data_IF_023711937082
#
_entry.id   IF_023711937082
#
_cell.length_a   1.000
_cell.length_b   1.000
_cell.length_c   1.000
_cell.angle_alpha   90.00
_cell.angle_beta   90.00
_cell.angle_gamma   90.00
#
_symmetry.space_group_name_H-M   'P 1'
#
loop_
_entity.id
_entity.type
_entity.pdbx_description
1 polymer ?
#
# COMPACT_ATOMS: atom_id res chain seq x y z
N UNK A 1 5.65 5.85 -11.12
CA UNK A 1 3.67 5.94 -11.39
C UNK A 1 2.61 7.45 -11.75
N UNK A 2 2.83 7.93 -10.68
CA UNK A 2 2.08 9.47 -10.98
C UNK A 2 2.56 10.15 -12.04
N UNK A 3 4.01 10.70 -12.35
CA UNK A 3 4.18 10.84 -13.37
C UNK A 3 4.09 10.53 -14.23
N UNK A 4 4.32 9.45 -14.57
CA UNK A 4 4.33 8.44 -15.93
C UNK A 4 2.60 8.79 -16.66
N UNK A 5 1.89 9.11 -14.96
CA UNK A 5 1.01 8.96 -16.01
C UNK A 5 0.19 10.45 -16.25
N UNK A 6 1.28 11.35 -16.38
CA UNK A 6 1.16 13.22 -17.20
C UNK A 6 0.64 13.52 -15.42
N UNK A 7 0.20 13.13 -14.55
CA UNK A 7 0.21 13.94 -13.40
C UNK A 7 1.02 14.53 -12.12
N UNK A 8 0.74 15.53 -11.50
CA UNK A 8 1.90 16.15 -10.67
C UNK A 8 2.32 15.57 -9.56
N UNK A 9 3.23 14.72 -8.76
CA UNK A 9 3.33 14.51 -7.21
C UNK A 9 3.10 16.31 -6.31
N UNK A 10 2.35 15.77 -5.49
CA UNK A 10 2.48 16.91 -4.28
C UNK A 10 2.44 16.43 -2.80
N UNK A 11 4.08 16.18 -2.37
CA UNK A 11 4.06 15.83 -1.40
C UNK A 11 3.34 16.12 -0.24
N UNK A 12 3.08 15.58 0.80
CA UNK A 12 2.82 16.27 2.39
C UNK A 12 3.79 15.36 2.98
N UNK A 13 3.92 16.32 4.03
CA UNK A 13 4.51 15.69 5.05
C UNK A 13 4.01 14.68 6.11
N UNK A 14 5.01 13.66 6.43
CA UNK A 14 4.21 12.16 7.09
C UNK A 14 3.90 12.63 8.73
N UNK A 15 3.60 12.13 9.77
CA UNK A 15 3.17 12.02 10.98
C UNK A 15 4.67 11.54 11.52
N UNK A 16 5.21 12.60 12.03
CA UNK A 16 6.67 11.80 12.65
C UNK A 16 6.69 11.08 13.57
N UNK A 17 5.43 10.27 13.86
CA UNK A 17 5.31 8.96 15.17
C UNK A 17 4.90 8.22 14.00
N UNK A 18 4.22 8.21 13.19
CA UNK A 18 3.49 6.94 12.17
C UNK A 18 4.50 6.69 11.04
N UNK A 19 5.00 7.97 10.77
CA UNK A 19 5.66 7.92 9.36
C UNK A 19 4.49 7.94 8.02
N UNK A 20 3.63 7.45 8.30
CA UNK A 20 2.65 7.58 7.24
C UNK A 20 2.21 9.58 7.09
N UNK A 21 1.35 9.57 5.93
CA UNK A 21 1.00 11.32 5.56
C UNK A 21 0.08 11.56 6.81
N UNK A 22 0.12 12.82 7.00
CA UNK A 22 -0.24 13.63 8.50
C UNK A 22 -1.92 14.07 7.63
N UNK A 23 -3.06 13.20 7.94
CA UNK A 23 -4.06 13.79 7.16
C UNK A 23 -4.75 15.07 7.49
N UNK A 24 -4.23 16.08 8.65
CA UNK A 24 -3.75 17.69 9.10
C UNK A 24 -3.50 18.44 7.95
N UNK A 25 -2.40 17.94 7.50
CA UNK A 25 -1.77 18.46 6.04
C UNK A 25 -2.27 18.49 4.57
N UNK A 26 -3.12 17.85 4.82
CA UNK A 26 -3.43 16.85 3.06
C UNK A 26 -4.11 18.15 2.91
N UNK A 27 -5.09 18.97 3.77
CA UNK A 27 -6.48 19.70 3.08
C UNK A 27 -5.51 21.09 2.74
N UNK A 28 -4.38 21.67 2.73
CA UNK A 28 -3.69 22.95 2.39
C UNK A 28 -3.11 22.32 1.33
N UNK A 29 -3.40 21.06 0.70
CA UNK A 29 -2.61 20.85 -0.30
C UNK A 29 -3.47 20.27 -1.57
N UNK A 30 -4.87 20.55 -1.24
CA UNK A 30 -5.94 20.20 -2.41
C UNK A 30 -6.09 21.16 -3.28
N UNK A 31 -6.49 21.65 -4.39
CA UNK A 31 -6.57 22.44 -5.10
C UNK A 31 -7.39 21.90 -6.43
N UNK A 32 -8.24 22.86 -7.01
CA UNK A 32 -9.14 22.38 -7.75
C UNK A 32 -8.44 21.49 -9.11
N UNK A 33 -7.15 21.51 -9.22
CA UNK A 33 -6.84 20.41 -9.89
C UNK A 33 -6.40 19.03 -9.08
N UNK A 34 -6.60 18.91 -8.29
CA UNK A 34 -6.07 17.47 -7.43
C UNK A 34 -7.34 16.63 -7.95
N UNK A 35 -6.63 15.54 -7.92
CA UNK A 35 -7.79 14.19 -8.02
C UNK A 35 -8.08 13.03 -7.37
N UNK A 36 -6.52 12.79 -6.78
CA UNK A 36 -6.33 11.84 -6.24
C UNK A 36 -5.68 12.22 -4.92
N UNK A 37 -5.53 10.88 -3.85
CA UNK A 37 -4.66 11.41 -2.54
C UNK A 37 -4.13 9.79 -2.53
N UNK A 38 -2.93 9.76 -2.51
CA UNK A 38 -2.44 8.34 -2.55
C UNK A 38 -1.36 8.21 -0.67
N UNK A 39 -2.65 7.63 0.01
CA UNK A 39 -1.68 6.94 0.95
C UNK A 39 -1.18 6.16 0.83
N UNK A 40 0.09 6.00 1.82
CA UNK A 40 1.28 4.88 1.95
C UNK A 40 0.81 4.11 3.04
N UNK A 41 0.92 2.78 3.57
CA UNK A 41 0.79 2.34 4.42
C UNK A 41 1.89 1.53 4.80
N UNK A 42 2.74 2.23 5.14
CA UNK A 42 4.20 2.32 5.39
C UNK A 42 4.68 1.05 6.55
N UNK A 43 5.29 0.40 6.49
CA UNK A 43 6.14 -0.59 7.40
C UNK A 43 5.16 -1.63 7.63
N UNK A 44 3.51 -1.33 6.74
CA UNK A 44 2.30 -2.47 7.30
C UNK A 44 1.24 -1.81 8.12
N UNK A 45 1.85 -0.80 8.65
CA UNK A 45 0.77 0.39 9.73
C UNK A 45 0.20 1.09 8.79
N UNK A 46 -1.08 0.97 9.20
CA UNK A 46 -2.03 1.73 8.15
C UNK A 46 -2.03 2.59 8.49
N UNK A 47 -2.62 3.85 7.32
CA UNK A 47 -2.44 5.26 7.25
C UNK A 47 -3.68 5.28 8.28
N UNK A 48 -3.75 6.65 8.89
CA UNK A 48 -4.96 7.21 9.32
C UNK A 48 -5.92 7.49 8.34
N UNK A 49 -6.50 6.38 8.04
CA UNK A 49 -7.76 6.34 6.75
C UNK A 49 -8.94 7.02 7.38
N UNK A 50 -9.57 7.49 8.62
CA UNK A 50 -11.23 7.97 8.21
C UNK A 50 -10.73 9.46 8.11
N UNK A 51 -9.86 10.06 8.36
CA UNK A 51 -10.04 11.63 8.10
C UNK A 51 -9.64 11.55 6.24
N UNK A 52 -8.88 10.63 6.27
CA UNK A 52 -8.20 10.51 4.80
C UNK A 52 -9.68 10.51 3.46
N UNK A 53 -10.13 9.41 4.00
CA UNK A 53 -11.68 9.27 3.29
C UNK A 53 -12.50 10.65 3.49
N UNK A 54 -12.89 10.70 4.58
CA UNK A 54 -13.41 12.58 4.80
C UNK A 54 -13.27 13.47 4.21
N UNK A 55 -12.08 13.79 3.71
CA UNK A 55 -11.65 14.78 2.81
C UNK A 55 -11.49 14.04 1.39
N UNK A 56 -11.25 13.20 0.90
CA UNK A 56 -11.21 12.28 -0.28
C UNK A 56 -12.99 12.22 -0.83
N UNK A 57 -14.28 12.31 -0.21
CA UNK A 57 -15.72 11.99 -0.37
C UNK A 57 -15.88 13.91 0.00
N UNK A 58 -15.55 14.26 0.63
CA UNK A 58 -15.37 16.07 0.90
C UNK A 58 -15.12 16.86 -0.17
N UNK A 59 -14.06 16.39 -1.02
CA UNK A 59 -13.46 16.73 -2.05
C UNK A 59 -14.27 16.30 -3.38
N UNK A 60 -14.87 15.48 -3.54
CA UNK A 60 -14.88 14.48 -5.02
C UNK A 60 -13.28 13.88 -5.24
N UNK A 61 -12.37 13.31 -4.44
CA UNK A 61 -11.15 12.82 -4.97
C UNK A 61 -11.20 11.63 -4.90
N UNK A 62 -10.29 10.40 -5.75
CA UNK A 62 -9.91 9.38 -5.99
C UNK A 62 -9.04 9.10 -4.44
N UNK A 63 -9.00 7.97 -3.85
CA UNK A 63 -8.20 7.37 -3.11
C UNK A 63 -7.23 5.91 -3.22
N UNK A 64 -6.38 6.12 -3.53
CA UNK A 64 -5.48 4.69 -3.79
C UNK A 64 -4.63 4.91 -2.93
N UNK A 65 -4.89 3.47 -2.51
CA UNK A 65 -3.95 2.82 -1.40
C UNK A 65 -2.69 2.03 -1.75
N UNK A 66 -1.65 2.90 -1.28
CA UNK A 66 -0.06 1.89 -1.57
C UNK A 66 -0.07 1.04 -0.28
N UNK A 67 -0.85 -0.42 -0.34
CA UNK A 67 -0.54 -1.42 0.18
C UNK A 67 1.18 -2.23 0.06
N UNK A 68 1.85 -1.84 -0.89
CA UNK A 68 3.22 -2.60 -0.79
C UNK A 68 3.46 -2.68 0.27
N UNK A 69 3.24 -2.91 1.47
CA UNK A 69 4.08 -3.29 2.58
C UNK A 69 3.07 -3.42 3.36
N UNK A 70 2.18 -3.30 2.81
CA UNK A 70 0.65 -4.03 4.28
C UNK A 70 -0.26 -5.42 3.52
N UNK A 71 0.38 -6.21 3.21
CA UNK A 71 -0.58 -7.57 2.70
C UNK A 71 -1.30 -7.88 4.68
N UNK A 72 -2.36 -8.07 4.39
CA UNK A 72 -2.80 -8.65 5.38
C UNK A 72 -2.95 -7.46 6.83
N UNK A 73 -2.72 -6.18 6.42
CA UNK A 73 -2.93 -5.33 7.59
C UNK A 73 -4.07 -5.17 7.42
N UNK A 74 -4.87 -4.66 8.90
CA UNK A 74 -6.58 -4.10 8.95
C UNK A 74 -6.51 -2.85 9.63
N UNK A 75 -7.15 -1.99 9.22
CA UNK A 75 -7.82 -1.01 9.86
C UNK A 75 -9.53 -0.85 9.74
N UNK A 76 -9.63 -1.06 11.35
CA UNK A 76 -10.60 -1.74 12.06
C UNK A 76 -11.37 -2.59 11.42
N UNK A 77 -12.35 -3.40 10.85
CA UNK A 77 -12.68 -4.18 10.39
C UNK A 77 -12.64 -4.83 8.78
N UNK A 78 -11.84 -4.04 8.48
CA UNK A 78 -11.20 -4.07 6.98
C UNK A 78 -9.73 -4.38 6.44
N UNK A 79 -9.40 -4.79 5.38
CA UNK A 79 -8.16 -5.03 5.19
C UNK A 79 -7.89 -4.10 4.58
N UNK A 80 -6.74 -3.48 4.69
CA UNK A 80 -5.68 -2.76 3.66
C UNK A 80 -5.83 -3.14 2.38
N UNK A 81 -6.16 -1.82 1.45
CA UNK A 81 -6.65 -2.46 -0.26
C UNK A 81 -8.04 -2.88 -0.51
N UNK A 82 -8.78 -2.58 0.47
CA UNK A 82 -10.34 -2.76 0.41
C UNK A 82 -11.17 -1.05 1.22
N UNK A 83 -10.21 -0.16 1.25
CA UNK A 83 -10.57 1.13 2.15
C UNK A 83 -10.54 2.36 0.88
N UNK A 84 -9.69 1.98 -0.09
CA UNK A 84 -10.07 3.07 -0.86
C UNK A 84 -10.58 3.08 -2.57
N UNK A 85 -11.02 4.03 -3.81
CA UNK A 85 -10.89 3.44 -4.55
C UNK A 85 -10.23 2.42 -5.10
N UNK A 86 -8.95 2.12 -4.95
CA UNK A 86 -8.21 0.91 -5.85
C UNK A 86 -7.06 1.14 -4.37
N UNK A 87 -6.67 0.13 -4.59
CA UNK A 87 -5.15 -0.40 -3.77
C UNK A 87 -4.00 -1.07 -5.00
N UNK A 88 -2.78 -0.48 -4.60
CA UNK A 88 -1.66 -1.39 -5.35
C UNK A 88 -1.01 -2.21 -4.31
N UNK A 89 -0.93 -3.78 -4.83
CA UNK A 89 -0.15 -4.02 -3.77
C UNK A 89 1.47 -4.35 -4.32
N UNK A 90 2.34 -4.94 -3.82
CA UNK A 90 3.75 -5.27 -4.29
C UNK A 90 4.38 -6.66 -4.02
N UNK A 91 4.60 -7.29 -4.83
CA UNK A 91 5.13 -8.89 -4.96
C UNK A 91 6.81 -9.04 -4.83
N UNK A 92 7.41 -7.73 -4.95
CA UNK A 92 9.24 -7.89 -4.99
C UNK A 92 9.45 -8.57 -3.80
N UNK A 93 10.31 -9.63 -4.20
CA UNK A 93 10.72 -10.81 -2.97
C UNK A 93 11.18 -10.60 -2.11
N UNK A 94 11.29 -9.16 -1.75
CA UNK A 94 11.65 -8.60 -0.21
C UNK A 94 10.34 -8.25 0.50
N UNK A 95 9.23 -8.38 0.17
CA UNK A 95 7.80 -7.91 0.35
C UNK A 95 7.51 -8.94 1.59
N UNK A 96 6.52 -8.67 2.13
CA UNK A 96 5.85 -10.24 3.36
C UNK A 96 5.18 -11.54 2.77
N UNK A 97 4.76 -10.85 1.23
CA UNK A 97 4.42 -11.70 0.73
C UNK A 97 5.21 -12.01 -0.72
N UNK A 98 6.14 -12.05 -1.05
CA UNK A 98 7.31 -11.45 -2.28
C UNK A 98 7.12 -13.36 -2.85
N UNK A 99 7.03 -13.10 -4.33
CA UNK A 99 7.21 -13.74 -5.48
C UNK A 99 8.83 -14.27 -5.55
N UNK A 100 9.42 -14.53 -6.73
CA UNK A 100 11.00 -14.80 -6.89
C UNK A 100 11.64 -13.98 -7.73
N UNK A 101 10.59 -12.75 -8.38
CA UNK A 101 10.79 -11.72 -9.38
C UNK A 101 9.83 -10.54 -8.77
N UNK A 102 9.83 -9.93 -10.33
CA UNK A 102 8.85 -8.80 -9.90
C UNK A 102 7.25 -9.00 -9.80
N UNK A 103 6.74 -8.44 -9.41
CA UNK A 103 4.74 -8.86 -9.08
C UNK A 103 4.19 -7.57 -8.68
N UNK A 104 2.75 -8.07 -9.01
CA UNK A 104 2.20 -6.69 -7.86
C UNK A 104 0.81 -7.34 -8.39
N UNK A 105 0.00 -6.57 -7.87
CA UNK A 105 -1.95 -6.61 -7.96
C UNK A 105 -2.61 -5.32 -7.76
N UNK A 106 -3.36 -5.19 -8.30
CA UNK A 106 -4.32 -4.29 -7.93
C UNK A 106 -5.96 -4.76 -7.70
N UNK A 107 -6.19 -4.24 -6.12
CA UNK A 107 -7.31 -4.52 -5.83
C UNK A 107 -8.53 -3.19 -5.75
N UNK A 108 -9.70 -3.54 -5.59
CA UNK A 108 -10.80 -2.75 -6.23
C UNK A 108 -12.13 -3.55 -5.94
N UNK A 109 -12.84 -2.37 -5.43
CA UNK A 109 -14.28 -2.96 -4.98
C UNK A 109 -15.09 -2.36 -6.58
N UNK A 110 -14.87 -1.54 -7.20
CA UNK A 110 -15.39 -1.13 -8.15
C UNK A 110 -15.26 -2.19 -9.70
N UNK A 111 -15.88 -2.91 -10.09
CA UNK A 111 -16.47 -4.07 -11.30
C UNK A 111 -15.73 -3.37 -12.49
N UNK A 112 -16.16 -2.31 -12.91
CA UNK A 112 -15.83 -1.08 -14.04
C UNK A 112 -14.69 -1.24 -14.23
N UNK A 113 -13.53 -0.81 -13.12
CA UNK A 113 -12.58 -0.76 -12.47
C UNK A 113 -11.49 -1.70 -12.92
N UNK A 114 -12.00 -2.54 -12.24
CA UNK A 114 -11.38 -3.81 -12.05
C UNK A 114 -11.36 -4.44 -13.74
N UNK A 115 -12.23 -4.43 -14.67
CA UNK A 115 -12.12 -4.67 -16.14
C UNK A 115 -11.08 -3.84 -16.73
N UNK A 116 -11.19 -2.43 -16.65
CA UNK A 116 -10.23 -1.56 -17.20
C UNK A 116 -9.07 -1.55 -16.82
N UNK A 117 -9.14 -1.93 -15.63
CA UNK A 117 -7.05 -2.58 -15.26
C UNK A 117 -7.06 -3.63 -16.05
N UNK A 118 -7.66 -4.91 -16.53
CA UNK A 118 -7.10 -6.32 -16.85
C UNK A 118 -7.05 -5.71 -18.45
N UNK A 119 -7.82 -5.01 -18.51
CA UNK A 119 -7.98 -4.44 -19.88
C UNK A 119 -6.21 -3.61 -20.45
N UNK A 120 -6.18 -2.87 -19.53
CA UNK A 120 -5.14 -1.76 -19.48
C UNK A 120 -3.76 -2.83 -19.31
N UNK A 121 -3.55 -3.63 -18.65
CA UNK A 121 -2.66 -4.73 -18.27
C UNK A 121 -2.33 -5.63 -19.29
N UNK A 122 -2.96 -5.62 -20.44
CA UNK A 122 -2.84 -6.86 -21.20
C UNK A 122 -3.07 -6.01 -22.41
N UNK A 123 -2.57 -4.85 -22.88
CA UNK A 123 -2.41 -4.28 -24.06
C UNK A 123 -3.78 -3.35 -24.42
N UNK A 124 -4.09 -3.16 -23.44
CA UNK A 124 -5.15 -1.95 -23.99
C UNK A 124 -6.62 -3.32 -24.33
N UNK A 125 -6.16 -4.30 -24.49
CA UNK A 125 -7.28 -5.88 -24.89
C UNK A 125 -8.13 -6.81 -24.28
N UNK A 126 -9.39 -6.38 -24.62
CA UNK A 126 -10.19 -7.97 -24.25
C UNK A 126 -10.22 -8.67 -24.51
N UNK A 127 -10.25 -8.57 -26.20
CA UNK A 127 -10.07 -9.69 -27.23
C UNK A 127 -8.93 -10.06 -27.51
N UNK A 128 -8.02 -10.41 -27.69
CA UNK A 128 -7.08 -10.80 -28.72
C UNK A 128 -6.92 -10.08 -30.10
N UNK A 129 -5.53 -8.78 -30.55
CA UNK A 129 -5.41 -8.84 -30.95
C UNK A 129 -6.49 -7.29 -31.71
N UNK A 130 -7.87 -6.81 -30.39
CA UNK A 130 -8.75 -5.86 -30.89
C UNK A 130 -8.30 -5.24 -29.45
N UNK A 131 -7.23 -3.80 -29.39
CA UNK A 131 -6.88 -2.99 -28.57
C UNK A 131 -8.15 -1.75 -28.81
N UNK A 132 -8.43 -1.45 -27.16
CA UNK A 132 -9.69 -0.49 -27.09
C UNK A 132 -8.76 0.49 -26.94
N UNK A 133 -7.54 -0.03 -26.02
CA UNK A 133 -6.81 1.42 -25.26
C UNK A 133 -5.60 1.37 -25.26
N UNK A 134 -4.86 2.24 -25.50
CA UNK A 134 -3.23 2.29 -25.44
C UNK A 134 -2.91 1.57 -23.55
N UNK A 135 -2.60 0.31 -23.83
CA UNK A 135 -2.05 -0.21 -22.52
C UNK A 135 -0.88 -0.37 -22.79
N UNK A 136 -0.50 -1.56 -21.46
CA UNK A 136 0.77 -2.45 -21.08
C UNK A 136 0.87 -3.52 -21.19
N UNK A 137 2.30 -3.90 -20.97
CA UNK A 137 2.41 -5.41 -20.80
C UNK A 137 2.64 -5.57 -19.01
N UNK A 138 1.70 -5.68 -18.64
CA UNK A 138 1.86 -5.78 -17.18
C UNK A 138 1.27 -6.94 -16.51
N UNK A 139 1.08 -8.16 -17.10
CA UNK A 139 1.05 -9.86 -16.44
C UNK A 139 1.69 -10.12 -15.15
N UNK A 140 1.23 -10.88 -14.62
CA UNK A 140 1.92 -11.51 -13.58
C UNK A 140 2.38 -12.99 -13.96
N UNK A 141 3.63 -13.51 -14.01
CA UNK A 141 3.79 -14.28 -14.89
C UNK A 141 3.46 -15.64 -13.92
N UNK A 142 2.91 -16.76 -14.38
CA UNK A 142 2.14 -17.96 -13.72
C UNK A 142 3.09 -18.93 -12.96
N UNK A 143 4.45 -18.58 -12.87
CA UNK A 143 5.36 -19.27 -12.12
C UNK A 143 5.38 -18.17 -11.19
N UNK A 144 5.95 -17.18 -11.27
CA UNK A 144 5.59 -16.16 -9.96
C UNK A 144 3.92 -16.19 -8.93
N UNK A 145 2.67 -16.01 -10.02
CA UNK A 145 1.73 -16.74 -8.98
C UNK A 145 1.62 -17.92 -8.80
N UNK A 146 2.11 -18.90 -9.24
CA UNK A 146 2.09 -20.36 -8.43
C UNK A 146 3.43 -20.34 -7.45
N UNK A 147 4.14 -19.34 -7.16
CA UNK A 147 4.73 -19.38 -5.68
C UNK A 147 4.15 -18.51 -4.43
N UNK A 148 3.46 -17.55 -5.02
CA UNK A 148 2.84 -16.59 -4.22
C UNK A 148 1.76 -17.41 -3.37
N UNK A 149 0.93 -18.49 -4.69
CA UNK A 149 0.01 -19.26 -4.17
C UNK A 149 0.11 -20.55 -3.62
N UNK A 150 1.57 -20.57 -3.15
CA UNK A 150 2.54 -21.61 -1.91
C UNK A 150 2.24 -20.77 -1.20
N UNK A 151 2.78 -19.69 -0.88
CA UNK A 151 3.24 -19.00 0.06
C UNK A 151 2.00 -17.95 0.51
N UNK A 152 0.68 -17.98 -0.10
CA UNK A 152 -0.54 -17.03 0.57
C UNK A 152 -1.12 -17.58 1.85
N UNK A 153 -1.07 -19.22 1.89
CA UNK A 153 -1.98 -19.05 3.21
C UNK A 153 -0.51 -19.69 4.65
N UNK A 154 0.68 -19.04 4.36
CA UNK A 154 1.52 -18.92 5.65
C UNK A 154 1.58 -17.24 5.76
N UNK A 155 0.86 -16.86 5.26
CA UNK A 155 1.48 -15.37 5.49
C UNK A 155 0.92 -14.65 6.89
N UNK A 156 -0.31 -14.87 7.51
CA UNK A 156 -1.46 -14.98 8.58
C UNK A 156 -0.29 -14.51 9.80
N UNK A 157 0.71 -16.16 9.62
CA UNK A 157 1.26 -16.69 10.23
C UNK A 157 2.97 -16.01 10.48
N UNK A 158 3.24 -15.80 9.33
CA UNK A 158 4.29 -15.18 9.10
C UNK A 158 4.49 -13.80 9.75
N UNK A 159 3.26 -13.05 9.47
CA UNK A 159 3.10 -11.48 9.83
C UNK A 159 2.71 -11.73 11.41
N UNK A 160 2.11 -12.66 11.80
CA UNK A 160 2.21 -12.73 13.70
C UNK A 160 3.58 -13.23 14.04
N UNK A 161 4.28 -14.06 13.31
CA UNK A 161 6.02 -14.04 14.31
C UNK A 161 6.45 -12.80 13.81
N UNK A 162 6.25 -11.66 12.93
CA UNK A 162 7.08 -10.77 12.77
C UNK A 162 6.82 -9.66 13.68
N UNK A 163 5.44 -9.53 13.93
CA UNK A 163 4.95 -8.74 15.28
C UNK A 163 5.32 -8.92 16.43
N UNK A 164 5.64 -10.32 16.87
CA UNK A 164 6.29 -10.84 18.08
C UNK A 164 7.66 -10.07 18.05
N UNK A 165 8.44 -10.34 17.06
CA UNK A 165 10.00 -9.79 17.07
C UNK A 165 9.90 -8.50 17.13
N UNK A 166 8.69 -7.80 16.48
CA UNK A 166 8.60 -6.36 16.89
C UNK A 166 8.47 -5.67 18.71
N UNK A 167 7.40 -6.73 19.24
CA UNK A 167 7.38 -6.78 20.28
C UNK A 167 8.45 -6.45 21.10
N UNK A 168 9.74 -7.22 20.74
CA UNK A 168 10.98 -7.49 21.60
C UNK A 168 11.65 -6.01 21.22
N UNK A 169 11.75 -5.59 20.03
CA UNK A 169 13.04 -4.72 19.51
C UNK A 169 11.76 -3.02 20.27
N UNK A 170 10.64 -3.16 21.08
CA UNK A 170 9.84 -2.19 21.66
C UNK A 170 10.70 -2.39 23.23
N UNK A 171 10.91 -3.58 23.99
CA UNK A 171 12.20 -3.17 24.65
C UNK A 171 13.25 -2.63 24.95
N UNK A 172 13.48 -2.12 24.13
CA UNK A 172 15.18 -1.59 24.09
C UNK A 172 14.68 0.08 24.50
N UNK A 173 15.25 0.30 25.69
CA UNK A 173 15.25 1.58 26.38
C UNK A 173 16.98 2.29 25.94
N UNK A 174 16.21 3.34 25.38
CA UNK A 174 17.67 3.84 24.63
C UNK A 174 17.15 4.90 24.07
N UNK A 175 17.43 6.37 24.62
CA UNK A 175 17.14 7.56 24.50
C UNK A 175 17.77 7.95 23.40
N UNK A 176 18.90 7.22 22.20
CA UNK A 176 19.07 7.57 21.00
C UNK A 176 18.69 6.63 20.22
N UNK A 177 17.46 5.98 20.57
CA UNK A 177 16.85 5.26 19.02
C UNK A 177 15.49 5.98 19.22
N UNK A 178 14.59 6.48 18.04
CA UNK A 178 14.06 6.43 18.55
C UNK A 178 12.61 5.37 17.66
N UNK A 179 11.71 4.51 18.30
CA UNK A 179 11.46 3.48 17.76
C UNK A 179 9.93 4.01 16.91
N UNK A 180 9.65 3.64 16.07
CA UNK A 180 8.06 4.59 15.16
C UNK A 180 7.11 3.98 16.58
N UNK A 181 6.07 4.98 16.71
CA UNK A 181 5.22 4.47 17.80
C UNK A 181 4.08 3.31 17.55
N UNK A 182 4.18 2.66 18.76
CA UNK A 182 3.05 1.32 19.08
C UNK A 182 1.80 1.85 18.41
N UNK A 183 0.89 2.43 19.02
CA UNK A 183 -0.35 2.76 19.02
C UNK A 183 -0.50 4.09 18.49
N UNK A 184 -1.43 4.00 16.86
CA UNK A 184 -2.69 5.24 17.26
C UNK A 184 -3.54 4.12 17.89
N UNK A 185 -3.38 4.67 19.70
CA UNK A 185 -5.23 4.09 20.49
C UNK A 185 -5.99 5.03 19.86
N UNK A 186 -6.11 4.69 18.85
CA UNK A 186 -7.41 5.01 18.03
C UNK A 186 -8.38 3.49 18.05
N UNK A 187 -9.42 3.45 18.05
CA UNK A 187 -10.50 2.03 18.69
C UNK A 187 -10.19 1.24 17.19
N UNK A 188 -10.00 2.03 15.97
CA UNK A 188 -9.75 0.96 14.79
C UNK A 188 -8.65 0.52 13.97
N UNK A 189 -7.38 0.72 14.87
CA UNK A 189 -6.24 -0.09 14.41
C UNK A 189 -5.97 -1.23 15.21
N UNK A 190 -6.30 -2.56 14.81
CA UNK A 190 -5.86 -3.42 15.07
C UNK A 190 -4.15 -3.96 15.91
N UNK A 191 -3.68 -3.87 16.58
CA UNK A 191 -2.06 -3.57 17.33
C UNK A 191 -1.45 -5.55 16.58
N UNK A 192 -2.38 -6.30 16.69
CA UNK A 192 -2.18 -7.48 16.54
C UNK A 192 -1.94 -7.89 14.95
N UNK A 193 -2.40 -7.35 13.72
CA UNK A 193 -3.10 -7.11 12.52
C UNK A 193 -2.01 -6.33 11.78
N UNK A 194 -0.66 -5.94 12.32
CA UNK A 194 -0.26 -4.58 11.52
C UNK A 194 1.20 -5.69 11.14
N UNK A 195 1.31 -5.21 9.70
CA UNK A 195 2.06 -5.93 9.16
C UNK A 195 3.50 -5.55 9.19
N UNK A 196 4.43 -5.71 10.26
CA UNK A 196 6.15 -5.23 10.25
C UNK A 196 6.72 -6.06 9.22
N UNK A 197 7.37 -4.61 8.05
CA UNK A 197 8.00 -4.87 7.29
C UNK A 197 9.44 -4.44 7.78
N UNK A 198 10.06 -5.78 8.06
CA UNK A 198 11.89 -5.00 8.82
C UNK A 198 12.61 -4.23 7.63
N UNK A 199 13.21 -2.81 8.04
CA UNK A 199 13.75 -2.30 6.67
C UNK A 199 14.80 -2.60 7.02
N UNK A 200 15.41 -2.78 5.65
CA UNK A 200 17.11 -3.64 5.72
C UNK A 200 17.63 -1.94 6.19
N UNK A 201 18.49 -2.16 7.22
CA UNK A 201 19.13 -1.36 7.41
C UNK A 201 20.98 -1.92 7.30
N UNK A 202 20.86 -1.35 6.24
CA UNK A 202 22.28 -1.59 5.32
C UNK A 202 22.27 -0.85 4.19
N UNK A 203 21.55 0.14 3.36
CA UNK A 203 21.62 0.18 2.25
C UNK A 203 21.16 2.14 2.20
N UNK A 204 22.25 2.99 2.22
CA UNK A 204 22.30 4.70 2.31
C UNK A 204 21.38 4.27 1.11
N UNK A 205 20.05 5.58 1.02
CA UNK A 205 18.99 5.71 0.22
C UNK A 205 19.50 5.63 -1.04
N UNK A 206 19.07 4.21 -2.15
CA UNK A 206 18.79 3.91 -3.58
C UNK A 206 18.07 4.96 -3.81
N UNK A 207 17.60 5.70 -4.69
CA UNK A 207 16.60 6.81 -5.04
C UNK A 207 15.35 5.14 -5.73
N UNK A 208 14.15 4.70 -5.49
CA UNK A 208 13.13 4.13 -5.79
C UNK A 208 13.22 4.80 -7.27
N UNK A 209 13.49 4.13 -8.41
CA UNK A 209 13.18 3.80 -9.68
C UNK A 209 11.60 3.47 -9.80
#
# INVERSE_FOLDING_TARGET
>A
AVSYAGAKPIPVEPDIRTFNIDPALIKEKITKRTKAIIPVHLYGMPADMDPIMDLAEKYNLKLLEDSAQAHSAIYGNKKCGSLGTASAFSFYPGKNLGAYGDGGAITTNDPDLAEKVRCLSNYGSKIKYYNEYKGYNCRLDEIQAAILRVKLPYLDEWNRKRHLVAKEYYKIDNPKINLPYQGLQRENIQEDKICFVQPYSGIKSIPCW
#
